data_IF_373963194123
#
_entry.id   IF_373963194123
#
_cell.length_a   1.000
_cell.length_b   1.000
_cell.length_c   1.000
_cell.angle_alpha   90.00
_cell.angle_beta   90.00
_cell.angle_gamma   90.00
#
_symmetry.space_group_name_H-M   'P 1'
#
loop_
_entity.id
_entity.type
_entity.pdbx_description
1 polymer ?
#
# COMPACT_ATOMS: atom_id res chain seq x y z
N UNK A 1 -26.09 -2.89 5.01
CA UNK A 1 -25.52 -3.76 4.38
C UNK A 1 -24.03 -3.13 5.11
N UNK A 2 -23.25 -3.79 5.90
CA UNK A 2 -21.73 -2.76 5.94
C UNK A 2 -21.09 -3.60 4.75
N UNK A 3 -20.49 -2.85 4.01
CA UNK A 3 -19.84 -3.58 2.66
C UNK A 3 -18.50 -3.68 3.26
N UNK A 4 -18.23 -2.66 4.60
CA UNK A 4 -16.72 -2.59 5.09
C UNK A 4 -16.87 -3.35 6.08
N UNK A 5 -16.48 -4.42 6.56
CA UNK A 5 -16.24 -4.58 8.14
C UNK A 5 -15.19 -4.34 8.78
N UNK A 6 -15.61 -2.76 9.26
CA UNK A 6 -15.01 -2.41 10.00
C UNK A 6 -14.11 -2.87 11.60
N UNK A 7 -15.48 -2.98 11.87
CA UNK A 7 -15.21 -3.82 13.31
C UNK A 7 -14.29 -4.78 13.28
N UNK A 8 -13.90 -5.53 12.61
CA UNK A 8 -13.05 -6.61 12.34
C UNK A 8 -12.37 -6.52 11.49
N UNK A 9 -11.76 -5.74 10.59
CA UNK A 9 -10.68 -5.42 9.58
C UNK A 9 -10.30 -4.05 9.78
N UNK A 10 -11.23 -2.84 10.04
CA UNK A 10 -10.81 -1.66 10.45
C UNK A 10 -9.67 -1.56 10.82
N UNK A 11 -8.84 -2.09 12.11
CA UNK A 11 -7.28 -2.23 12.15
C UNK A 11 -6.47 -2.81 11.07
N UNK A 12 -6.72 -3.73 10.45
CA UNK A 12 -5.55 -4.33 9.34
C UNK A 12 -5.90 -3.02 8.01
N UNK A 13 -6.92 -2.49 7.87
CA UNK A 13 -6.95 -1.60 6.89
C UNK A 13 -6.02 -0.31 7.12
N UNK A 14 -6.52 0.27 8.43
CA UNK A 14 -5.50 1.95 8.55
C UNK A 14 -4.05 1.20 9.04
N UNK A 15 -4.08 -0.03 9.06
CA UNK A 15 -2.43 -0.57 9.21
C UNK A 15 -1.57 -0.79 8.47
N UNK A 16 -2.36 -1.33 7.06
CA UNK A 16 -1.86 -1.40 5.37
C UNK A 16 -2.00 0.13 4.91
N UNK A 17 -2.86 1.08 5.45
CA UNK A 17 -2.81 2.43 4.51
C UNK A 17 -1.74 3.40 4.89
N UNK A 18 -0.78 3.52 6.51
CA UNK A 18 0.44 4.13 6.98
C UNK A 18 1.52 3.26 6.53
N UNK A 19 1.66 1.65 6.18
CA UNK A 19 2.50 1.06 5.30
C UNK A 19 2.55 0.96 3.74
N UNK A 20 1.87 1.20 3.42
CA UNK A 20 1.57 1.23 2.10
C UNK A 20 1.05 2.73 1.11
N UNK A 21 0.46 3.50 1.79
CA UNK A 21 -0.05 4.90 1.59
C UNK A 21 -1.13 5.06 0.87
N UNK A 22 -1.63 3.58 0.24
CA UNK A 22 -2.73 4.03 -0.56
C UNK A 22 -3.62 2.40 -0.03
N UNK A 23 -4.55 2.83 -0.61
CA UNK A 23 -5.75 1.38 -0.22
C UNK A 23 -6.69 1.67 -1.94
N UNK A 24 -7.21 0.07 -2.70
CA UNK A 24 -8.22 0.69 -3.78
C UNK A 24 -8.62 -0.84 -3.59
N UNK A 25 -10.34 -0.34 -3.84
CA UNK A 25 -10.71 -1.49 -4.23
C UNK A 25 -11.76 -1.55 -4.94
N UNK A 26 -12.32 -2.77 -5.60
CA UNK A 26 -13.08 -2.98 -6.44
C UNK A 26 -14.50 -2.79 -6.76
N UNK A 27 -15.24 -2.07 -6.96
CA UNK A 27 -16.61 -2.21 -7.08
C UNK A 27 -17.47 -3.22 -7.80
N UNK A 28 -18.02 -4.32 -6.88
CA UNK A 28 -18.78 -5.36 -7.31
C UNK A 28 -19.85 -4.75 -8.01
N UNK A 29 -20.28 -5.06 -9.00
CA UNK A 29 -21.93 -4.59 -9.64
C UNK A 29 -22.69 -5.66 -9.96
N UNK A 30 -23.79 -5.93 -9.59
CA UNK A 30 -24.37 -7.50 -10.40
C UNK A 30 -24.64 -6.27 -11.84
N UNK A 31 -24.43 -7.83 -12.96
CA UNK A 31 -24.34 -7.60 -14.37
C UNK A 31 -25.99 -7.83 -15.09
N UNK A 32 -26.34 -8.57 -13.90
CA UNK A 32 -28.08 -8.78 -14.49
C UNK A 32 -29.13 -7.59 -13.82
N UNK A 33 -28.64 -6.82 -12.46
CA UNK A 33 -29.80 -5.73 -12.16
C UNK A 33 -28.62 -4.37 -11.75
N UNK A 34 -28.09 -4.01 -12.87
CA UNK A 34 -26.81 -2.96 -12.27
C UNK A 34 -27.80 -1.71 -11.80
N UNK A 35 -28.85 -1.27 -11.67
CA UNK A 35 -29.85 -0.68 -10.84
C UNK A 35 -29.73 -0.65 -9.52
N UNK A 36 -29.36 -1.81 -8.77
CA UNK A 36 -29.60 -2.20 -7.31
C UNK A 36 -27.90 -1.39 -6.67
N UNK A 37 -27.11 -0.67 -7.83
CA UNK A 37 -25.17 -0.25 -7.43
C UNK A 37 -25.07 -1.09 -7.00
N UNK A 38 -24.00 -0.47 -6.25
CA UNK A 38 -22.46 -1.63 -5.51
C UNK A 38 -23.49 -2.85 -4.39
N UNK A 39 -23.06 -3.76 -5.14
CA UNK A 39 -23.13 -5.17 -4.19
C UNK A 39 -22.32 -5.78 -3.40
N UNK A 40 -21.12 -5.12 -3.55
CA UNK A 40 -20.04 -5.63 -2.97
C UNK A 40 -18.82 -5.20 -3.18
N UNK A 41 -17.73 -5.06 -2.46
CA UNK A 41 -16.38 -4.46 -2.85
C UNK A 41 -15.18 -5.65 -2.13
N UNK A 42 -14.03 -5.64 -3.14
CA UNK A 42 -13.01 -6.13 -2.83
C UNK A 42 -12.24 -5.20 -3.17
N UNK A 43 -11.50 -5.91 -1.65
CA UNK A 43 -9.78 -5.17 -1.74
C UNK A 43 -8.91 -5.51 -2.84
N UNK A 44 -8.02 -4.67 -3.54
CA UNK A 44 -6.66 -4.58 -4.21
C UNK A 44 -5.75 -4.27 -3.33
N UNK A 45 -4.67 -5.35 -3.22
CA UNK A 45 -3.46 -5.06 -2.70
C UNK A 45 -2.45 -4.09 -3.57
N UNK A 46 -1.88 -3.28 -2.88
CA UNK A 46 -0.92 -2.29 -3.34
C UNK A 46 -0.15 -2.65 -4.53
N UNK A 47 0.77 -3.97 -3.84
CA UNK A 47 1.95 -4.91 -4.39
C UNK A 47 1.51 -5.35 -5.66
N UNK A 48 0.01 -5.24 -6.18
CA UNK A 48 -0.28 -6.12 -7.59
C UNK A 48 -1.05 -4.81 -8.24
N UNK A 49 -1.10 -3.21 -8.12
CA UNK A 49 -1.66 -2.82 -9.59
C UNK A 49 -0.49 -1.55 -9.24
N UNK A 50 -1.10 -1.40 -10.49
CA UNK A 50 -0.11 0.14 -10.99
C UNK A 50 -1.24 0.90 -11.39
N UNK A 51 -1.14 2.57 -11.22
CA UNK A 51 -1.80 3.70 -11.87
C UNK A 51 -1.63 3.36 -13.35
N UNK A 52 -2.92 3.58 -13.93
CA UNK A 52 -3.04 3.49 -15.49
C UNK A 52 -2.78 5.23 -16.22
N UNK A 53 -2.14 5.28 -16.55
CA UNK A 53 -2.11 6.68 -17.40
C UNK A 53 -2.24 7.21 -18.78
N UNK A 54 -3.36 7.81 -19.20
CA UNK A 54 -3.62 8.06 -20.77
C UNK A 54 -2.22 8.94 -20.91
N UNK A 55 -1.77 7.96 -21.85
CA UNK A 55 -0.36 8.62 -22.85
C UNK A 55 -0.83 10.13 -23.22
N UNK A 56 -2.03 10.06 -24.08
CA UNK A 56 -2.42 11.65 -24.59
C UNK A 56 -2.34 13.01 -23.45
N UNK A 57 -3.04 12.17 -22.43
CA UNK A 57 -3.05 14.07 -21.31
C UNK A 57 -2.46 13.87 -20.04
N UNK A 58 -1.47 12.39 -19.93
CA UNK A 58 -0.46 12.38 -18.82
C UNK A 58 -1.12 12.38 -17.28
N UNK A 59 -2.71 12.19 -17.39
CA UNK A 59 -3.72 12.25 -16.09
C UNK A 59 -4.14 10.69 -15.79
N UNK A 60 -4.10 10.43 -14.91
CA UNK A 60 -4.32 8.92 -14.00
C UNK A 60 -6.09 8.81 -14.50
N UNK A 61 -6.27 7.25 -14.99
CA UNK A 61 -8.13 7.24 -15.23
C UNK A 61 -8.05 5.80 -14.94
N UNK A 62 -6.96 5.41 -14.09
CA UNK A 62 -7.37 3.54 -13.46
C UNK A 62 -6.61 3.27 -13.18
N UNK A 63 -6.35 1.80 -12.53
CA UNK A 63 -5.42 1.09 -12.13
C UNK A 63 -5.07 -0.15 -13.02
N UNK A 64 -4.25 -0.70 -12.88
CA UNK A 64 -4.25 -2.18 -14.03
C UNK A 64 -3.54 -3.22 -12.77
N UNK A 65 -4.50 -4.13 -12.57
CA UNK A 65 -4.35 -5.09 -11.34
C UNK A 65 -3.65 -6.63 -12.11
N UNK A 66 -2.00 -6.76 -11.67
CA UNK A 66 -1.84 -7.88 -12.11
C UNK A 66 -2.09 -8.95 -11.50
N UNK A 67 -2.29 -10.08 -12.27
CA UNK A 67 -2.85 -11.30 -11.40
C UNK A 67 -1.73 -12.81 -11.57
N UNK A 68 -0.52 -12.42 -12.42
CA UNK A 68 0.26 -13.18 -12.68
C UNK A 68 1.07 -14.01 -11.48
N UNK A 69 1.42 -13.69 -10.12
CA UNK A 69 1.79 -13.98 -9.27
C UNK A 69 0.55 -14.49 -8.24
N UNK A 70 -0.94 -14.69 -8.76
CA UNK A 70 -1.92 -15.18 -8.18
C UNK A 70 -2.41 -16.68 -8.05
N UNK A 71 -2.33 -17.58 -7.42
CA UNK A 71 -2.86 -18.51 -7.36
C UNK A 71 -4.03 -19.06 -8.64
N UNK A 72 -3.72 -20.02 -9.38
CA UNK A 72 -4.59 -20.44 -10.24
C UNK A 72 -5.98 -19.97 -10.15
N UNK A 73 -6.70 -20.66 -8.68
CA UNK A 73 -7.87 -20.15 -8.04
C UNK A 73 -8.27 -18.64 -7.75
N UNK A 74 -7.62 -18.63 -7.34
CA UNK A 74 -7.77 -16.62 -7.31
C UNK A 74 -7.76 -16.09 -8.40
N UNK A 75 -6.91 -16.08 -9.52
CA UNK A 75 -7.06 -15.97 -10.76
C UNK A 75 -8.10 -15.84 -11.48
N UNK A 76 -8.38 -17.28 -11.37
CA UNK A 76 -9.74 -17.14 -12.10
C UNK A 76 -10.82 -16.92 -11.54
N UNK A 77 -11.35 -15.90 -9.96
CA UNK A 77 -12.09 -15.54 -9.08
C UNK A 77 -11.66 -14.28 -9.97
N UNK A 78 -10.76 -13.57 -9.88
CA UNK A 78 -10.75 -12.05 -10.56
C UNK A 78 -10.79 -12.08 -12.22
N UNK A 79 -10.22 -13.32 -12.66
CA UNK A 79 -10.79 -12.75 -14.19
C UNK A 79 -12.44 -13.42 -14.33
N UNK A 80 -13.15 -13.93 -13.81
CA UNK A 80 -14.61 -14.32 -13.87
C UNK A 80 -15.33 -12.59 -13.40
N UNK A 81 -14.89 -12.38 -12.86
CA UNK A 81 -15.54 -10.50 -12.25
C UNK A 81 -15.39 -9.75 -13.13
N UNK A 82 -14.20 -10.08 -13.44
CA UNK A 82 -13.94 -8.90 -14.95
C UNK A 82 -15.16 -9.23 -15.89
N UNK A 83 -15.16 -10.35 -16.33
CA UNK A 83 -15.20 -10.49 -17.80
C UNK A 83 -16.98 -10.01 -17.99
N UNK A 84 -17.36 -9.55 -16.28
CA UNK A 84 -19.04 -8.41 -16.18
C UNK A 84 -18.78 -7.08 -16.64
N UNK A 85 -16.79 -7.16 -16.17
CA UNK A 85 -16.46 -5.26 -16.39
C UNK A 85 -15.69 -4.73 -17.21
N UNK A 86 -15.43 -6.02 -18.18
CA UNK A 86 -14.01 -6.16 -19.48
C UNK A 86 -15.35 -5.58 -21.07
N UNK A 87 -16.73 -5.95 -20.39
CA UNK A 87 -17.58 -5.90 -20.99
C UNK A 87 -17.90 -4.14 -21.81
N UNK A 88 -17.73 -3.38 -20.45
CA UNK A 88 -17.53 -1.89 -20.27
C UNK A 88 -16.74 -1.30 -20.22
N UNK A 89 -15.50 -1.58 -20.54
CA UNK A 89 -14.11 -1.33 -20.61
C UNK A 89 -13.78 -1.15 -21.63
N UNK A 90 -14.25 -2.02 -23.24
CA UNK A 90 -14.64 -2.40 -24.51
C UNK A 90 -15.23 -1.70 -25.24
N UNK A 91 -16.69 -1.34 -24.54
CA UNK A 91 -17.67 0.02 -24.89
C UNK A 91 -17.10 1.30 -24.59
N UNK A 92 -16.53 1.36 -23.31
CA UNK A 92 -16.37 2.87 -23.49
C UNK A 92 -14.81 3.12 -23.80
N UNK A 93 -13.82 2.29 -24.15
CA UNK A 93 -12.64 2.52 -25.16
C UNK A 93 -12.02 1.72 -26.03
N UNK A 94 -12.48 2.29 -27.14
CA UNK A 94 -11.90 1.31 -28.41
C UNK A 94 -11.26 2.20 -29.22
N UNK A 95 -11.29 3.60 -28.85
CA UNK A 95 -10.36 4.56 -29.95
C UNK A 95 -9.32 5.39 -28.98
N UNK A 96 -9.40 5.30 -27.69
CA UNK A 96 -8.81 6.59 -26.99
C UNK A 96 -7.39 6.18 -26.26
N UNK A 97 -7.23 4.92 -25.76
CA UNK A 97 -6.35 5.23 -24.86
C UNK A 97 -5.33 3.81 -25.89
N UNK A 98 -3.90 3.88 -25.86
CA UNK A 98 -3.07 2.87 -26.30
C UNK A 98 -2.37 2.17 -25.16
N UNK A 99 -3.20 1.41 -24.38
CA UNK A 99 -2.19 0.97 -23.18
C UNK A 99 -1.18 0.04 -23.57
N UNK A 100 -0.27 0.39 -23.33
CA UNK A 100 0.89 -1.19 -23.40
C UNK A 100 1.08 -2.12 -22.17
N UNK A 101 0.21 -3.19 -22.00
CA UNK A 101 0.42 -3.89 -21.19
C UNK A 101 -0.31 -5.11 -21.47
N UNK A 102 0.41 -6.39 -20.65
CA UNK A 102 -0.15 -7.79 -21.39
C UNK A 102 -1.07 -8.32 -20.79
N UNK A 103 -2.21 -8.33 -21.46
CA UNK A 103 -3.61 -8.43 -21.74
C UNK A 103 -4.28 -9.62 -21.42
N UNK A 104 -3.56 -10.86 -21.04
CA UNK A 104 -3.53 -12.03 -20.47
C UNK A 104 -3.44 -12.40 -19.05
N UNK A 105 -2.24 -11.20 -18.73
CA UNK A 105 -1.68 -11.57 -16.76
C UNK A 105 -2.66 -10.14 -16.36
N UNK A 106 -2.89 -8.98 -17.39
CA UNK A 106 -2.89 -7.73 -16.19
C UNK A 106 -4.82 -6.76 -16.99
N UNK A 107 -5.15 -6.80 -15.76
CA UNK A 107 -6.89 -6.32 -15.78
C UNK A 107 -6.85 -4.53 -15.82
N UNK A 108 -7.18 -3.98 -16.20
CA UNK A 108 -7.24 -2.82 -16.57
C UNK A 108 -8.69 -2.16 -15.96
N UNK A 109 -8.81 -1.37 -15.02
CA UNK A 109 -10.02 -1.26 -14.26
C UNK A 109 -9.64 0.60 -14.71
N UNK A 110 -10.88 1.46 -14.46
CA UNK A 110 -11.43 2.51 -14.42
C UNK A 110 -11.60 3.02 -13.32
N UNK A 111 -11.53 4.37 -13.13
CA UNK A 111 -11.94 4.98 -11.88
C UNK A 111 -13.03 4.82 -11.28
N UNK A 112 -14.16 4.84 -12.49
CA UNK A 112 -15.76 4.21 -12.05
C UNK A 112 -16.31 2.70 -11.40
N UNK A 113 -15.06 1.47 -11.89
CA UNK A 113 -15.15 0.75 -11.30
C UNK A 113 -14.27 0.25 -10.12
N UNK A 114 -13.32 0.98 -8.94
CA UNK A 114 -12.88 1.06 -8.17
C UNK A 114 -12.58 2.74 -7.02
N UNK A 115 -12.90 2.31 -5.94
CA UNK A 115 -12.23 3.27 -5.04
C UNK A 115 -11.18 2.93 -4.57
N UNK A 116 -10.48 4.07 -4.58
CA UNK A 116 -8.93 4.61 -4.47
C UNK A 116 -8.76 5.32 -3.06
N UNK A 117 -8.54 5.03 -2.09
CA UNK A 117 -7.94 6.20 -1.03
C UNK A 117 -6.17 6.47 -0.88
N UNK A 118 -6.03 7.71 -1.15
CA UNK A 118 -4.24 7.67 -1.11
C UNK A 118 -4.16 8.63 0.08
N UNK A 119 -2.77 8.50 0.54
CA UNK A 119 -1.97 9.69 1.91
C UNK A 119 -2.11 10.95 1.04
N UNK A 120 -2.57 11.23 -0.12
CA UNK A 120 -2.14 12.64 -0.59
C UNK A 120 -0.73 12.86 -1.09
N UNK A 121 0.89 12.16 -0.72
CA UNK A 121 1.62 12.50 -0.76
C UNK A 121 2.72 11.67 -2.38
N UNK A 122 2.53 12.12 -3.46
CA UNK A 122 2.58 11.70 -4.48
C UNK A 122 4.22 11.93 -4.29
N UNK A 123 4.99 11.05 -4.95
CA UNK A 123 6.25 11.01 -5.75
C UNK A 123 6.52 12.13 -6.46
N UNK A 124 7.36 12.67 -7.29
CA UNK A 124 7.77 13.62 -7.74
C UNK A 124 7.35 13.13 -9.32
N UNK A 125 6.61 12.15 -9.52
CA UNK A 125 5.93 11.97 -10.56
C UNK A 125 4.36 11.54 -10.68
N UNK A 126 4.02 11.71 -9.72
CA UNK A 126 2.45 12.12 -9.49
C UNK A 126 1.89 10.71 -9.81
N UNK A 127 2.66 9.76 -9.54
CA UNK A 127 2.37 8.23 -10.21
C UNK A 127 2.01 7.32 -8.90
N UNK A 128 3.25 7.39 -8.21
CA UNK A 128 2.99 6.58 -6.99
C UNK A 128 2.59 7.41 -5.86
N UNK A 129 2.25 6.85 -4.73
CA UNK A 129 1.87 7.28 -2.87
C UNK A 129 3.39 7.03 -2.05
N UNK A 130 3.42 7.70 -1.70
CA UNK A 130 4.34 7.89 -0.34
C UNK A 130 3.20 7.41 0.72
N UNK A 131 4.01 6.42 1.40
CA UNK A 131 3.92 6.11 3.29
C UNK A 131 3.77 6.78 3.76
N UNK A 132 2.86 6.85 5.18
CA UNK A 132 2.64 8.24 5.73
C UNK A 132 3.85 7.46 6.74
N UNK A 133 4.12 6.37 6.87
CA UNK A 133 5.57 6.26 7.62
C UNK A 133 7.08 6.02 7.11
N UNK A 134 6.99 6.27 6.02
CA UNK A 134 8.19 6.92 5.49
C UNK A 134 9.20 8.31 5.88
N UNK A 135 8.20 9.19 6.88
CA UNK A 135 8.90 9.95 6.67
C UNK A 135 9.19 9.77 8.54
N UNK A 136 8.91 8.42 9.26
CA UNK A 136 9.32 8.25 10.57
C UNK A 136 10.53 7.28 10.39
N UNK A 137 10.74 6.67 9.31
CA UNK A 137 11.73 6.08 8.70
C UNK A 137 13.29 6.86 9.42
N UNK A 138 13.54 7.52 9.25
CA UNK A 138 15.12 8.04 8.92
C UNK A 138 15.14 7.89 11.17
N UNK A 139 13.82 8.88 11.57
CA UNK A 139 14.21 9.16 13.12
C UNK A 139 14.03 7.35 13.71
N UNK A 140 13.14 6.77 13.20
CA UNK A 140 13.73 5.01 13.75
C UNK A 140 14.93 5.21 13.62
N UNK A 141 15.53 5.16 12.35
CA UNK A 141 17.10 4.62 12.11
C UNK A 141 17.82 4.82 12.96
N UNK A 142 17.67 6.48 13.48
CA UNK A 142 18.41 7.09 14.12
C UNK A 142 18.50 6.82 15.93
N UNK A 143 17.17 6.45 16.25
CA UNK A 143 16.80 5.58 17.04
C UNK A 143 17.67 4.65 17.59
N UNK A 144 17.18 3.58 16.60
CA UNK A 144 18.03 2.12 16.59
C UNK A 144 19.68 2.51 16.83
N UNK A 145 20.15 3.03 16.33
CA UNK A 145 22.02 3.30 16.46
C UNK A 145 22.07 4.19 17.33
N UNK A 146 21.35 4.46 18.32
CA UNK A 146 21.44 5.49 19.44
C UNK A 146 21.34 4.12 20.36
N UNK A 147 20.48 3.00 20.41
CA UNK A 147 20.32 2.38 21.50
C UNK A 147 21.39 1.21 21.60
N UNK A 148 21.96 1.02 20.48
CA UNK A 148 23.04 -0.04 20.12
C UNK A 148 23.94 0.63 20.42
N UNK A 149 24.47 2.17 20.33
CA UNK A 149 25.22 2.56 21.07
C UNK A 149 25.46 2.55 22.54
N UNK A 150 23.71 2.79 22.83
CA UNK A 150 24.05 3.05 24.28
C UNK A 150 24.11 1.75 24.97
N UNK A 151 24.06 0.66 24.23
CA UNK A 151 24.33 -0.89 25.00
C UNK A 151 25.97 -1.22 24.88
N UNK A 152 26.81 -0.62 23.72
CA UNK A 152 27.91 -0.73 23.55
C UNK A 152 28.97 0.49 24.84
N UNK A 153 28.45 1.38 24.94
CA UNK A 153 28.66 2.09 25.69
C UNK A 153 28.91 1.33 27.32
N UNK A 154 27.73 1.16 27.93
CA UNK A 154 27.61 0.34 28.93
C UNK A 154 28.35 -0.96 29.12
N UNK A 155 28.35 -1.86 28.10
CA UNK A 155 29.12 -2.68 27.97
C UNK A 155 30.92 -2.66 28.20
N UNK A 156 31.21 -1.11 27.06
CA UNK A 156 33.09 -1.04 27.43
C UNK A 156 33.21 -0.08 28.67
N UNK A 157 32.16 0.48 29.23
CA UNK A 157 32.74 1.45 30.83
C UNK A 157 31.95 0.85 32.11
N UNK A 158 31.01 -0.37 31.69
CA UNK A 158 31.07 -1.47 32.92
C UNK A 158 32.37 -1.78 33.47
N UNK A 159 32.98 -2.03 32.87
CA UNK A 159 34.34 -2.61 33.57
C UNK A 159 35.53 -1.17 34.34
N UNK A 160 35.06 -0.13 33.69
CA UNK A 160 35.72 1.17 34.68
C UNK A 160 35.17 1.25 35.93
N UNK A 161 35.71 0.76 36.92
CA UNK A 161 35.48 0.96 38.26
C UNK A 161 36.50 1.79 39.01
N UNK A 162 36.20 3.69 39.11
CA UNK A 162 37.46 4.09 39.62
C UNK A 162 37.73 4.22 41.09
N UNK A 163 38.24 3.48 41.74
CA UNK A 163 38.40 3.21 42.81
C UNK A 163 39.47 4.24 43.38
N UNK A 164 38.83 5.31 43.69
CA UNK A 164 39.79 6.70 44.68
C UNK A 164 39.98 5.84 46.20
N UNK A 165 41.39 5.74 46.57
CA UNK A 165 41.61 5.61 48.03
C UNK A 165 42.50 6.54 48.09
N UNK A 166 41.57 7.42 49.04
CA UNK A 166 42.12 8.89 49.78
C UNK A 166 42.99 8.51 50.73
N UNK A 167 43.70 8.08 51.08
CA UNK A 167 45.32 7.83 52.09
C UNK A 167 44.95 9.24 52.99
N UNK A 168 44.11 9.56 53.97
CA UNK A 168 43.92 10.45 54.73
C UNK A 168 44.88 10.28 56.03
N UNK A 169 46.17 11.11 55.99
CA UNK A 169 47.15 10.69 56.88
C UNK A 169 46.95 11.11 58.29
N UNK A 170 47.53 10.13 58.75
CA UNK A 170 47.77 10.27 60.56
C UNK A 170 47.31 11.81 60.97
N UNK A 171 46.41 12.35 61.40
CA UNK A 171 46.60 13.67 62.48
C UNK A 171 47.53 12.95 63.78
N UNK A 172 48.77 13.57 64.16
CA UNK A 172 49.44 13.53 65.65
C UNK A 172 48.92 14.32 65.89
#
# INVERSE_FOLDING_TARGET
MSYFDLQDSGYNLIKRFLVEGELAWENIINPKYPSLGITGVRFLPAEYYETLVDVKTGLPVGIVFDVENFSKDVRMQYTNSINGSAGVFNAISPTSYSFKFNKDTCIPMLWNQVTYISSGEFSYDYLTTYPLIEKAKQQYHRLALLEDAAVILRVTHAPERLLFNISTGRMN
#
